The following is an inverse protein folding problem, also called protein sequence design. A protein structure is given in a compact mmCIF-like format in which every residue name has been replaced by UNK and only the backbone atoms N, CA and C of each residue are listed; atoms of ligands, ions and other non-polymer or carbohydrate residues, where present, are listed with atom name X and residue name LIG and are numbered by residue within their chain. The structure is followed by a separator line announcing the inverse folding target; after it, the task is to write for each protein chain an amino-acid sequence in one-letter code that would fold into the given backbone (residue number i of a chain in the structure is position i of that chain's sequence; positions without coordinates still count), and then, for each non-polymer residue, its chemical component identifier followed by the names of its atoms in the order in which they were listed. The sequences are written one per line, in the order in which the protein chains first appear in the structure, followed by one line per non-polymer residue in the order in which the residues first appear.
data_IF_225064584638
#
_entry.id   IF_225064584638
#
_cell.length_a   1.000
_cell.length_b   1.000
_cell.length_c   1.000
_cell.angle_alpha   90.00
_cell.angle_beta   90.00
_cell.angle_gamma   90.00
#
_symmetry.space_group_name_H-M   'P 1'
#
loop_
_entity.id
_entity.type
_entity.pdbx_description
1 polymer ?
#
# COMPACT_ATOMS: atom_id res chain seq x y z
N UNK A 1 -33.13 0.66 56.84
CA UNK A 1 -33.95 -0.09 55.72
C UNK A 1 -32.44 0.37 54.25
N UNK A 2 -31.63 -0.07 53.95
CA UNK A 2 -31.25 0.46 52.94
C UNK A 2 -31.19 -0.23 51.53
N UNK A 3 -31.59 1.08 50.95
CA UNK A 3 -31.75 0.59 49.25
C UNK A 3 -30.31 0.72 48.57
N UNK A 4 -29.75 -0.06 48.90
CA UNK A 4 -28.58 -1.15 47.75
C UNK A 4 -29.90 -2.66 46.63
N UNK A 5 -29.21 -2.42 44.97
CA UNK A 5 -30.19 -3.49 44.49
C UNK A 5 -30.59 -2.14 43.56
N UNK A 6 -30.08 -1.51 42.93
CA UNK A 6 -30.08 -1.46 41.26
C UNK A 6 -28.67 -1.20 40.50
N UNK A 7 -27.91 -0.49 41.48
CA UNK A 7 -26.60 -0.31 40.21
C UNK A 7 -25.98 -1.46 39.33
N UNK A 8 -25.84 -2.83 40.18
CA UNK A 8 -24.86 -3.97 39.75
C UNK A 8 -25.48 -4.27 38.29
N UNK A 9 -27.24 -4.19 37.98
CA UNK A 9 -26.93 -4.73 36.77
C UNK A 9 -26.83 -3.50 35.12
N UNK A 10 -27.13 -2.03 35.51
CA UNK A 10 -26.89 -1.30 34.64
C UNK A 10 -25.04 -1.29 34.22
N UNK A 11 -24.60 -1.79 35.58
CA UNK A 11 -23.03 -1.48 35.46
C UNK A 11 -22.66 -2.49 34.29
N UNK A 12 -23.80 -3.96 34.70
CA UNK A 12 -23.42 -4.69 34.13
C UNK A 12 -23.54 -4.68 32.21
N UNK A 13 -24.68 -3.78 32.23
CA UNK A 13 -25.49 -3.75 31.08
C UNK A 13 -24.36 -2.84 30.28
N UNK A 14 -24.21 -1.62 30.56
CA UNK A 14 -22.84 -0.69 30.38
C UNK A 14 -21.48 -1.53 30.34
N UNK A 15 -21.23 -2.39 30.70
CA UNK A 15 -20.10 -3.34 30.76
C UNK A 15 -20.04 -4.09 29.23
N UNK A 16 -21.19 -5.17 29.11
CA UNK A 16 -21.79 -6.37 27.94
C UNK A 16 -21.80 -5.07 27.01
N UNK A 17 -22.38 -3.63 26.88
CA UNK A 17 -22.48 -2.68 25.92
C UNK A 17 -21.29 -2.12 25.25
N UNK A 18 -19.90 -1.85 25.93
CA UNK A 18 -18.36 -1.52 25.79
C UNK A 18 -17.85 -2.69 25.07
N UNK A 19 -18.22 -3.79 25.44
CA UNK A 19 -17.47 -4.72 25.19
C UNK A 19 -18.13 -5.35 24.05
N UNK A 20 -19.33 -5.07 23.53
CA UNK A 20 -19.74 -5.53 22.25
C UNK A 20 -19.32 -4.12 20.99
N UNK A 21 -19.47 -3.45 21.33
CA UNK A 21 -18.71 -2.09 20.79
C UNK A 21 -17.20 -2.21 20.49
N UNK A 22 -16.60 -2.35 21.54
CA UNK A 22 -15.23 -2.58 20.98
C UNK A 22 -14.98 -3.99 19.91
N UNK A 23 -15.84 -5.01 20.36
CA UNK A 23 -15.75 -6.24 19.40
C UNK A 23 -16.58 -5.56 17.89
N UNK A 24 -17.41 -4.75 17.62
CA UNK A 24 -17.77 -4.13 16.50
C UNK A 24 -16.65 -3.16 15.62
N UNK A 25 -16.48 -2.54 16.68
CA UNK A 25 -15.35 -1.96 16.04
C UNK A 25 -14.06 -2.29 15.22
N UNK A 26 -13.60 -3.13 16.19
CA UNK A 26 -12.57 -4.51 15.78
C UNK A 26 -12.61 -4.95 14.48
N UNK A 27 -14.13 -5.76 14.54
CA UNK A 27 -15.17 -6.56 12.97
C UNK A 27 -15.13 -5.09 11.76
N UNK A 28 -15.18 -3.92 12.03
CA UNK A 28 -15.29 -2.84 11.32
C UNK A 28 -14.35 -2.38 10.63
N UNK A 29 -13.21 -2.50 11.36
CA UNK A 29 -11.72 -2.56 11.05
C UNK A 29 -10.90 -3.62 10.23
N UNK A 30 -11.59 -5.03 10.85
CA UNK A 30 -11.04 -6.13 9.80
C UNK A 30 -11.81 -6.09 8.74
N UNK A 31 -13.21 -5.70 8.22
CA UNK A 31 -13.76 -5.18 7.12
C UNK A 31 -13.59 -4.56 6.13
N UNK A 32 -12.50 -3.31 6.51
CA UNK A 32 -12.14 -2.45 5.96
C UNK A 32 -10.93 -3.01 5.05
N UNK A 33 -11.42 -3.47 4.24
CA UNK A 33 -9.86 -3.95 3.24
C UNK A 33 -9.46 -2.78 2.72
N UNK A 34 -8.16 -2.41 3.21
CA UNK A 34 -7.08 -1.70 2.96
C UNK A 34 -6.36 -2.05 2.18
N UNK A 35 -6.43 -3.20 1.91
CA UNK A 35 -5.59 -3.88 0.52
C UNK A 35 -5.78 -3.75 -1.01
N UNK A 36 -7.19 -3.18 -0.92
CA UNK A 36 -7.82 -2.56 -2.22
C UNK A 36 -7.56 -1.69 -2.74
N UNK A 37 -7.18 -0.84 -1.64
CA UNK A 37 -7.00 0.71 -2.03
C UNK A 37 -5.70 0.89 -2.98
N UNK A 38 -4.69 0.04 -3.17
CA UNK A 38 -3.74 0.11 -4.18
C UNK A 38 -3.61 -1.10 -5.43
N UNK A 39 -4.14 -1.55 -4.93
CA UNK A 39 -4.79 -2.90 -5.93
C UNK A 39 -5.28 -1.81 -7.26
N UNK A 40 -5.30 -3.23 -8.45
CA UNK A 40 -6.05 -2.39 -9.58
C UNK A 40 -6.93 -0.67 -9.44
N UNK A 41 -7.78 -1.38 -8.80
CA UNK A 41 -9.26 -0.19 -8.87
C UNK A 41 -8.01 1.18 -8.03
N UNK A 42 -7.73 0.67 -7.02
CA UNK A 42 -6.49 2.26 -6.17
C UNK A 42 -5.89 2.48 -7.45
N UNK A 43 -4.76 1.92 -8.48
CA UNK A 43 -4.02 2.25 -9.26
C UNK A 43 -5.07 3.59 -10.09
N UNK A 44 -6.02 3.18 -10.52
CA UNK A 44 -7.12 3.37 -11.49
C UNK A 44 -7.49 4.94 -10.69
N UNK A 45 -8.02 4.83 -9.82
CA UNK A 45 -8.72 6.18 -8.70
C UNK A 45 -7.76 7.01 -8.65
N UNK A 46 -6.36 6.77 -8.42
CA UNK A 46 -4.97 7.82 -7.67
C UNK A 46 -4.66 8.24 -9.27
N UNK A 47 -5.03 7.22 -10.45
CA UNK A 47 -4.34 8.05 -11.18
C UNK A 47 -5.35 9.17 -12.03
N UNK A 48 -6.73 8.91 -11.89
CA UNK A 48 -7.63 9.75 -12.48
C UNK A 48 -7.84 11.09 -11.38
N UNK A 49 -7.80 10.59 -10.19
CA UNK A 49 -6.88 12.33 -9.23
C UNK A 49 -5.94 13.13 -9.78
N UNK A 50 -4.83 12.23 -10.06
CA UNK A 50 -3.42 12.96 -10.45
C UNK A 50 -4.02 14.09 -11.73
N UNK A 51 -4.71 13.18 -12.57
CA UNK A 51 -4.88 13.99 -13.81
C UNK A 51 -5.87 15.08 -13.99
N UNK A 52 -6.85 14.91 -12.64
CA UNK A 52 -7.70 16.24 -12.81
C UNK A 52 -7.55 17.52 -12.14
N UNK A 53 -6.30 16.93 -11.59
CA UNK A 53 -5.27 18.16 -10.88
C UNK A 53 -3.70 18.84 -11.46
N UNK A 54 -3.57 18.17 -12.81
CA UNK A 54 -2.39 18.50 -13.40
C UNK A 54 -2.72 20.03 -13.71
N UNK A 55 -1.51 21.13 -13.36
CA UNK A 55 -1.20 22.35 -13.68
C UNK A 55 -1.64 22.56 -15.74
N UNK A 56 -1.67 24.11 -15.42
CA UNK A 56 -2.21 24.25 -16.83
C UNK A 56 -0.54 24.26 -17.88
N UNK A 57 0.20 24.06 -17.36
CA UNK A 57 1.44 24.37 -18.32
C UNK A 57 1.34 23.05 -19.14
N UNK A 58 0.68 21.62 -18.22
CA UNK A 58 0.74 20.45 -18.72
C UNK A 58 0.01 20.37 -20.41
N UNK A 59 0.31 19.33 -21.09
CA UNK A 59 -0.28 19.37 -22.73
C UNK A 59 -1.67 18.93 -22.64
N UNK A 60 -2.43 19.48 -23.39
CA UNK A 60 -4.05 19.39 -23.44
C UNK A 60 -3.97 17.68 -23.74
N UNK A 61 -3.45 17.18 -24.57
CA UNK A 61 -3.39 15.93 -25.00
C UNK A 61 -3.69 14.77 -23.56
N UNK A 62 -2.29 15.04 -22.80
CA UNK A 62 -1.96 14.41 -21.53
C UNK A 62 -3.66 14.92 -20.38
N UNK A 63 -3.62 15.93 -20.41
CA UNK A 63 -5.02 16.06 -19.50
C UNK A 63 -6.11 16.20 -19.84
N UNK A 64 -6.41 15.66 -21.54
CA UNK A 64 -7.80 14.99 -21.55
C UNK A 64 -7.16 13.49 -21.74
N UNK A 65 -6.28 12.88 -21.56
CA UNK A 65 -6.31 11.43 -21.58
C UNK A 65 -6.80 10.82 -20.53
N UNK A 66 -7.10 11.31 -19.27
CA UNK A 66 -7.34 10.39 -18.15
C UNK A 66 -7.86 9.50 -17.69
N UNK A 67 -8.79 9.11 -18.76
CA UNK A 67 -9.00 7.30 -19.05
C UNK A 67 -8.14 6.36 -19.28
N UNK A 68 -7.47 7.01 -20.31
CA UNK A 68 -6.32 6.19 -20.81
C UNK A 68 -4.96 5.88 -19.70
N UNK A 69 -4.89 7.00 -19.61
CA UNK A 69 -3.64 6.92 -18.00
C UNK A 69 -3.91 6.10 -16.87
N UNK A 70 -5.27 5.80 -16.80
CA UNK A 70 -6.11 5.27 -15.72
C UNK A 70 -6.10 4.22 -16.11
N UNK A 71 -6.72 4.15 -17.25
CA UNK A 71 -6.51 2.54 -17.91
C UNK A 71 -5.10 2.01 -17.74
N UNK A 72 -4.16 2.48 -18.32
CA UNK A 72 -2.74 2.00 -18.58
C UNK A 72 -2.02 1.60 -16.76
N UNK A 73 -2.38 2.33 -15.61
CA UNK A 73 -1.99 2.70 -14.85
C UNK A 73 -2.17 1.35 -13.91
N UNK A 74 -2.92 0.08 -14.58
CA UNK A 74 -3.23 -1.15 -13.79
C UNK A 74 -2.04 -2.14 -14.68
N UNK A 75 -1.48 -1.57 -16.14
CA UNK A 75 -0.31 -3.12 -16.70
C UNK A 75 0.70 -3.44 -15.65
N UNK A 76 1.17 -2.14 -15.01
CA UNK A 76 2.86 -2.91 -13.89
C UNK A 76 1.76 -4.19 -12.99
N UNK A 77 1.26 -4.13 -12.55
CA UNK A 77 0.31 -5.13 -12.03
C UNK A 77 0.43 -6.59 -12.79
N UNK A 78 0.75 -6.51 -13.59
CA UNK A 78 0.73 -8.16 -14.48
C UNK A 78 2.04 -8.79 -14.26
N UNK A 79 2.72 -7.84 -13.95
CA UNK A 79 4.17 -8.54 -13.19
C UNK A 79 3.85 -9.31 -11.73
N UNK A 80 3.09 -9.45 -11.36
CA UNK A 80 2.57 -10.24 -10.29
C UNK A 80 1.95 -11.35 -10.53
N UNK A 81 2.12 -11.18 -11.64
CA UNK A 81 1.13 -13.09 -12.61
C UNK A 81 2.70 -13.76 -12.32
N UNK A 82 2.24 -15.04 -11.73
CA UNK A 82 3.88 -16.11 -11.70
C UNK A 82 3.82 -16.66 -12.74
N UNK A 83 2.79 -16.71 -13.80
CA UNK A 83 2.62 -17.30 -14.98
C UNK A 83 3.45 -16.48 -15.70
N UNK A 84 4.03 -14.99 -15.72
CA UNK A 84 4.50 -14.21 -16.96
C UNK A 84 6.34 -14.72 -16.51
N UNK A 85 6.98 -15.21 -16.31
CA UNK A 85 8.79 -14.97 -15.55
C UNK A 85 9.47 -14.36 -15.96
N UNK A 86 9.23 -13.89 -17.29
CA UNK A 86 10.29 -13.04 -17.80
C UNK A 86 10.15 -11.74 -17.60
N UNK A 87 8.61 -11.22 -18.02
CA UNK A 87 8.26 -9.97 -17.34
C UNK A 87 8.38 -9.68 -15.69
N UNK A 88 8.10 -11.25 -14.72
CA UNK A 88 8.17 -10.49 -13.65
C UNK A 88 9.70 -10.44 -12.82
N UNK A 89 10.78 -11.17 -13.92
CA UNK A 89 11.84 -10.84 -13.40
C UNK A 89 12.34 -9.56 -13.52
N UNK A 90 11.98 -8.87 -14.88
CA UNK A 90 12.54 -7.69 -15.02
C UNK A 90 11.73 -6.34 -14.18
N UNK A 91 10.71 -6.48 -13.79
CA UNK A 91 10.05 -5.56 -13.01
C UNK A 91 9.01 -5.80 -11.83
N UNK A 92 9.27 -6.50 -11.46
CA UNK A 92 8.42 -7.23 -10.07
C UNK A 92 9.52 -6.24 -8.84
N UNK A 93 11.11 -6.04 -8.65
CA UNK A 93 11.72 -5.63 -7.94
C UNK A 93 11.24 -4.17 -7.60
N UNK A 94 10.83 -3.33 -8.90
CA UNK A 94 10.49 -1.74 -9.17
C UNK A 94 9.56 -1.53 -8.37
N UNK A 95 8.32 -2.36 -7.61
CA UNK A 95 7.30 -2.08 -6.65
C UNK A 95 7.28 -2.19 -5.39
N UNK A 96 8.57 -2.74 -4.65
CA UNK A 96 8.57 -2.38 -3.27
C UNK A 96 9.90 -1.67 -3.57
N UNK A 97 10.26 -1.88 -1.99
CA UNK A 97 11.62 -1.43 -1.44
C UNK A 97 12.02 -1.90 0.16
N UNK A 98 12.40 -2.74 0.27
CA UNK A 98 12.24 -3.65 1.78
C UNK A 98 13.24 -2.93 2.52
N UNK A 99 13.32 -1.35 2.99
CA UNK A 99 14.47 -1.01 3.67
C UNK A 99 14.87 -1.68 4.57
N UNK A 100 13.97 -2.19 5.35
CA UNK A 100 14.76 -3.04 6.52
C UNK A 100 15.91 -4.18 6.17
N UNK A 101 15.99 -5.01 5.21
CA UNK A 101 17.36 -5.44 4.78
C UNK A 101 18.27 -4.78 4.46
N UNK A 102 18.26 -3.60 4.64
CA UNK A 102 19.72 -2.58 4.24
C UNK A 102 19.76 -2.29 5.61
N UNK A 103 19.51 -2.53 6.71
CA UNK A 103 19.56 -2.50 8.02
C UNK A 103 20.31 -0.87 8.32
N UNK A 104 21.33 -0.21 8.52
CA UNK A 104 21.26 1.11 9.36
C UNK A 104 22.50 1.85 8.09
N UNK A 105 22.49 1.35 6.87
CA UNK A 105 23.52 1.53 5.48
C UNK A 105 22.25 3.10 5.12
N UNK A 106 23.15 4.13 4.70
CA UNK A 106 22.30 5.11 3.45
C UNK A 106 22.04 4.45 2.44
N UNK A 107 20.42 5.23 2.12
CA UNK A 107 20.10 4.52 0.72
C UNK A 107 20.86 5.35 -0.19
N UNK A 108 21.90 4.72 -1.23
CA UNK A 108 22.08 4.58 -2.87
C UNK A 108 21.51 5.50 -3.48
N UNK A 109 22.36 6.05 -4.03
CA UNK A 109 21.66 7.40 -4.99
C UNK A 109 21.21 7.07 -6.52
N UNK A 110 21.82 5.07 -6.83
CA UNK A 110 21.72 4.96 -8.30
C UNK A 110 21.55 3.46 -8.19
N UNK A 111 20.92 2.63 -9.15
CA UNK A 111 20.77 1.55 -8.86
C UNK A 111 21.81 0.34 -8.78
N UNK A 112 23.27 0.82 -9.51
CA UNK A 112 24.50 -0.19 -9.46
C UNK A 112 25.17 0.04 -7.90
N UNK A 113 24.86 1.70 -7.47
CA UNK A 113 25.10 1.56 -5.93
C UNK A 113 24.00 0.49 -5.15
N UNK A 114 23.14 0.40 -5.12
CA UNK A 114 22.06 -0.13 -4.61
C UNK A 114 22.44 -1.73 -4.89
N UNK A 115 22.67 -2.12 -6.07
CA UNK A 115 23.09 -3.59 -6.26
C UNK A 115 24.84 -3.85 -5.85
N UNK A 116 25.47 -2.80 -5.59
CA UNK A 116 26.99 -3.06 -4.80
C UNK A 116 26.99 -3.67 -3.03
N UNK A 117 25.74 -2.75 -2.63
CA UNK A 117 25.32 -2.70 -1.19
C UNK A 117 25.06 -4.22 -1.06
N UNK A 118 23.94 -4.67 -1.96
CA UNK A 118 23.33 -5.35 -1.79
C UNK A 118 24.44 -6.92 -1.73
N UNK A 119 25.46 -6.45 -2.85
CA UNK A 119 26.34 -7.41 -2.79
C UNK A 119 27.15 -7.60 -1.18
N UNK A 120 27.74 -6.76 -0.73
CA UNK A 120 28.31 -6.32 0.31
C UNK A 120 27.60 -6.82 1.74
N UNK A 121 26.01 -6.87 1.08
CA UNK A 121 25.52 -7.27 2.68
C UNK A 121 24.75 -8.97 2.29
N UNK A 122 25.55 -9.41 1.13
CA UNK A 122 25.21 -10.85 0.99
C UNK A 122 23.78 -11.14 0.87
N UNK A 123 22.74 -9.87 0.18
CA UNK A 123 21.40 -10.02 0.43
C UNK A 123 21.15 -10.30 -1.53
N UNK A 124 20.23 -10.50 -2.18
CA UNK A 124 19.45 -10.58 -3.30
C UNK A 124 18.59 -9.44 -3.53
N UNK A 125 19.40 -8.28 -4.65
CA UNK A 125 18.76 -7.50 -5.29
C UNK A 125 17.35 -7.20 -5.39
N UNK A 126 16.49 -8.48 -6.18
CA UNK A 126 15.55 -8.56 -6.21
C UNK A 126 14.76 -9.12 -5.19
N UNK A 127 15.00 -9.83 -3.51
CA UNK A 127 14.24 -9.39 -2.81
C UNK A 127 14.27 -7.94 -1.86
N UNK A 128 15.79 -7.20 -2.29
CA UNK A 128 15.22 -6.03 -1.48
C UNK A 128 14.37 -4.80 -2.29
N UNK A 129 13.95 -5.15 -3.66
CA UNK A 129 13.63 -4.37 -4.30
C UNK A 129 14.55 -3.26 -4.76
N UNK A 130 14.16 -1.87 -5.62
CA UNK A 130 14.55 -1.14 -6.50
C UNK A 130 13.91 0.30 -6.26
N UNK A 131 15.25 1.04 -5.68
CA UNK A 131 14.33 2.27 -5.57
C UNK A 131 14.16 2.96 -6.63
N UNK A 132 13.18 3.94 -6.97
CA UNK A 132 12.41 4.51 -8.37
C UNK A 132 13.53 5.50 -9.25
N UNK A 133 14.68 5.21 -8.81
CA UNK A 133 16.16 6.27 -9.53
C UNK A 133 16.34 5.00 -10.70
N UNK A 134 16.28 5.45 -11.89
CA UNK A 134 16.93 4.85 -12.64
C UNK A 134 18.65 4.95 -13.47
#
# INVERSE_FOLDING_TARGET
MNFIIVSKPIDYIMTVIKSASIWLILLLILMADSTSAWWTGGHVILSKAAVRVLPDEIPNFFKSSGLMIAHCSADPELVNNRNVPHLRSTQHPNHYFDLELLKDNNLPETRYALINLCNQLKLDPDKVGFLPYE
#
